data_IF_414460849891
#
_entry.id   IF_414460849891
#
_cell.length_a   1.000
_cell.length_b   1.000
_cell.length_c   1.000
_cell.angle_alpha   90.00
_cell.angle_beta   90.00
_cell.angle_gamma   90.00
#
_symmetry.space_group_name_H-M   'P 1'
#
loop_
_entity.id
_entity.type
_entity.pdbx_description
1 polymer ?
#
# COMPACT_ATOMS: atom_id res chain seq x y z
N UNK A 1 -4.64 20.61 2.18
CA UNK A 1 -3.67 20.83 1.18
C UNK A 1 -3.19 19.89 0.77
N UNK A 2 -2.45 19.84 -0.77
CA UNK A 2 -1.48 18.77 -0.56
C UNK A 2 -0.26 19.73 -0.76
N UNK A 3 0.76 19.33 -0.11
CA UNK A 3 2.18 19.67 0.11
C UNK A 3 2.35 19.25 -1.35
N UNK A 4 2.67 20.63 -2.18
CA UNK A 4 3.45 20.10 -3.08
C UNK A 4 5.10 20.83 -2.97
N UNK A 5 6.14 20.06 -3.36
CA UNK A 5 7.56 19.70 -2.70
C UNK A 5 7.98 21.12 -3.81
N UNK A 6 8.65 21.72 -3.43
CA UNK A 6 8.98 23.41 -3.95
C UNK A 6 10.01 22.34 -5.58
N UNK A 7 10.09 23.18 -6.28
CA UNK A 7 10.93 22.88 -7.37
C UNK A 7 12.17 22.75 -7.23
N UNK A 8 12.90 22.30 -5.92
CA UNK A 8 14.35 21.90 -5.59
C UNK A 8 14.36 20.88 -4.48
N UNK A 9 13.14 20.59 -4.08
CA UNK A 9 13.15 19.07 -3.93
C UNK A 9 13.55 17.80 -4.06
N UNK A 10 14.65 16.84 -3.03
CA UNK A 10 15.19 15.58 -3.68
C UNK A 10 14.01 14.41 -3.56
N UNK A 11 13.35 13.80 -4.63
CA UNK A 11 12.43 12.73 -4.56
C UNK A 11 13.16 11.41 -4.41
N UNK A 12 12.43 11.38 -2.82
CA UNK A 12 13.42 10.56 -2.33
C UNK A 12 12.58 8.95 -2.68
N UNK A 13 13.53 8.35 -3.12
CA UNK A 13 12.76 6.57 -3.66
C UNK A 13 12.44 5.95 -2.17
N UNK A 14 11.96 5.02 -2.54
CA UNK A 14 11.50 3.25 -1.41
C UNK A 14 12.58 2.21 -2.18
N UNK A 15 12.57 1.10 -1.23
CA UNK A 15 13.16 -0.07 -1.71
C UNK A 15 11.95 -1.28 -1.40
N UNK A 16 10.50 -0.82 -0.67
CA UNK A 16 9.67 -1.00 -0.63
C UNK A 16 9.94 -2.31 0.78
N UNK A 17 10.32 -1.73 1.39
CA UNK A 17 10.86 -2.41 3.03
C UNK A 17 10.22 -1.73 3.91
N UNK A 18 9.61 -2.59 5.26
CA UNK A 18 9.57 -1.81 6.42
C UNK A 18 10.74 -2.51 7.58
N UNK A 19 10.94 -1.56 8.17
CA UNK A 19 12.25 -1.63 8.89
C UNK A 19 11.93 -1.67 10.28
N UNK A 20 12.80 -2.21 11.52
CA UNK A 20 12.38 -2.78 12.91
C UNK A 20 13.38 -1.64 13.32
N UNK A 21 12.36 -0.48 13.73
CA UNK A 21 12.84 0.73 14.66
C UNK A 21 13.64 0.79 15.74
N UNK A 22 13.24 -0.66 16.55
CA UNK A 22 13.97 -1.12 17.75
C UNK A 22 15.29 -1.44 17.33
N UNK A 23 15.93 -1.78 16.12
CA UNK A 23 17.38 -2.01 15.88
C UNK A 23 18.34 -0.47 16.48
N UNK A 24 19.18 -1.25 17.20
CA UNK A 24 19.88 -0.27 17.48
C UNK A 24 21.58 -0.01 17.17
N UNK A 25 21.36 -0.85 15.95
CA UNK A 25 23.33 -1.36 14.86
C UNK A 25 22.66 -0.52 14.38
N UNK A 26 24.13 -0.63 13.34
CA UNK A 26 24.58 -0.20 11.90
C UNK A 26 23.53 -0.86 10.96
N UNK A 27 23.16 -0.60 10.25
CA UNK A 27 22.31 -0.72 8.46
C UNK A 27 20.99 -0.52 9.16
N UNK A 28 20.37 -1.38 8.22
CA UNK A 28 19.00 -1.17 8.14
C UNK A 28 18.47 -2.57 8.43
N UNK A 29 17.57 -2.55 9.87
CA UNK A 29 16.96 -4.51 9.75
C UNK A 29 15.67 -4.35 9.19
N UNK A 30 15.12 -5.27 8.22
CA UNK A 30 13.80 -5.54 7.85
C UNK A 30 13.14 -5.80 8.34
N UNK A 31 12.50 -5.35 8.63
CA UNK A 31 11.10 -6.12 9.62
C UNK A 31 10.04 -6.62 8.51
N UNK A 32 9.43 -6.22 7.51
CA UNK A 32 8.82 -6.83 6.24
C UNK A 32 9.21 -6.63 4.93
N UNK A 33 9.36 -7.42 4.01
CA UNK A 33 9.06 -7.60 2.62
C UNK A 33 7.67 -7.02 2.01
N UNK A 34 7.69 -5.73 1.39
CA UNK A 34 5.86 -5.55 1.05
C UNK A 34 5.63 -6.11 -0.16
N UNK A 35 4.37 -6.62 -0.26
CA UNK A 35 3.84 -7.12 -1.18
C UNK A 35 3.89 -6.31 -2.34
N UNK A 36 4.80 -7.42 -3.51
CA UNK A 36 4.83 -6.65 -5.01
C UNK A 36 5.92 -5.51 -5.04
N UNK A 37 6.27 -5.11 -3.78
CA UNK A 37 7.42 -4.33 -3.91
C UNK A 37 9.27 -4.98 -4.67
N UNK A 38 9.88 -4.20 -5.37
CA UNK A 38 11.37 -4.14 -5.98
C UNK A 38 11.91 -5.86 -5.25
N UNK A 39 11.98 -6.37 -4.22
CA UNK A 39 12.59 -7.38 -3.57
C UNK A 39 11.32 -8.56 -3.36
N UNK A 40 10.43 -8.62 -3.42
CA UNK A 40 9.00 -9.26 -3.81
C UNK A 40 9.25 -10.03 -4.97
N UNK A 41 10.51 -10.85 -4.82
CA UNK A 41 10.27 -11.67 -6.28
C UNK A 41 11.43 -13.11 -5.89
N UNK A 42 11.17 -14.07 -6.61
CA UNK A 42 11.84 -15.45 -6.41
C UNK A 42 13.10 -15.51 -6.15
N UNK A 43 13.89 -14.07 -7.26
CA UNK A 43 14.97 -14.02 -7.31
C UNK A 43 15.86 -13.24 -5.90
N UNK A 44 15.43 -13.12 -5.22
CA UNK A 44 15.59 -12.33 -4.19
C UNK A 44 15.53 -12.85 -2.91
N UNK A 45 16.85 -12.90 -2.34
CA UNK A 45 16.89 -13.57 -0.85
C UNK A 45 16.37 -12.15 0.11
N UNK A 46 16.05 -11.23 -0.19
CA UNK A 46 15.56 -10.30 1.23
C UNK A 46 14.18 -11.28 1.60
N UNK A 47 14.51 -10.79 3.37
CA UNK A 47 13.26 -11.55 3.96
C UNK A 47 13.78 -10.83 5.08
N UNK A 48 12.67 -10.78 6.31
CA UNK A 48 12.60 -10.55 7.69
C UNK A 48 13.74 -11.07 8.50
N UNK A 49 14.35 -10.00 9.50
CA UNK A 49 15.50 -10.26 9.78
C UNK A 49 16.53 -9.95 9.23
N UNK A 50 16.80 -9.71 8.18
CA UNK A 50 18.13 -9.47 7.57
C UNK A 50 18.69 -8.11 7.26
N UNK A 51 19.61 -7.77 7.47
CA UNK A 51 20.04 -6.35 8.02
C UNK A 51 20.48 -5.58 6.41
N UNK A 52 20.18 -4.21 5.68
CA UNK A 52 21.13 -3.77 4.47
C UNK A 52 22.33 -2.84 5.36
N UNK A 53 23.21 -3.26 4.94
CA UNK A 53 24.61 -2.53 5.87
C UNK A 53 24.78 -1.54 4.82
N UNK A 54 24.65 -1.69 3.50
CA UNK A 54 25.27 -0.60 2.10
C UNK A 54 24.10 -0.62 0.96
N UNK A 55 24.34 0.90 0.90
CA UNK A 55 23.19 1.12 -0.32
C UNK A 55 24.75 2.04 -1.20
N UNK A 56 24.69 1.65 -2.27
CA UNK A 56 25.35 2.10 -3.47
C UNK A 56 26.89 2.13 -2.82
N UNK A 57 27.50 1.44 -2.36
CA UNK A 57 28.46 1.01 -1.11
C UNK A 57 28.61 1.86 -0.14
N UNK A 58 27.87 2.89 -0.12
CA UNK A 58 27.96 3.91 1.29
C UNK A 58 27.14 2.82 2.44
N UNK A 59 28.29 2.76 3.44
CA UNK A 59 27.90 2.55 4.70
C UNK A 59 26.50 2.92 5.54
N UNK A 60 25.53 2.08 6.10
CA UNK A 60 24.33 3.01 6.92
C UNK A 60 24.67 2.55 8.32
N UNK A 61 25.11 4.25 8.71
CA UNK A 61 25.67 4.82 10.16
C UNK A 61 23.97 4.28 11.07
N UNK A 62 24.43 4.27 12.01
CA UNK A 62 23.54 4.16 13.24
C UNK A 62 22.16 5.28 13.31
N UNK A 63 23.57 6.39 13.36
CA UNK A 63 22.27 7.85 13.40
C UNK A 63 22.44 8.36 11.70
N UNK A 64 22.42 7.89 10.59
CA UNK A 64 22.43 8.17 9.48
C UNK A 64 21.37 8.39 9.02
N UNK A 65 20.62 9.23 8.29
CA UNK A 65 19.29 9.69 7.57
C UNK A 65 19.96 8.62 5.76
N UNK A 66 19.65 7.93 5.84
CA UNK A 66 19.66 7.01 4.62
C UNK A 66 18.96 6.87 3.77
N UNK A 67 18.03 7.96 3.55
CA UNK A 67 17.13 8.41 3.11
C UNK A 67 17.79 9.23 1.81
N UNK A 68 18.51 10.05 2.33
CA UNK A 68 19.59 10.55 1.60
C UNK A 68 19.93 10.17 0.32
N UNK A 69 20.36 8.20 0.71
CA UNK A 69 20.92 7.48 -0.61
C UNK A 69 19.81 7.21 -1.29
N UNK A 70 18.83 7.86 -1.11
CA UNK A 70 17.87 7.16 -1.93
C UNK A 70 17.16 8.55 -2.89
N UNK A 71 17.44 9.19 -2.32
CA UNK A 71 17.15 10.42 -3.30
C UNK A 71 17.13 10.54 -4.87
N UNK A 72 16.25 10.89 -5.83
CA UNK A 72 16.27 10.64 -7.28
C UNK A 72 16.53 9.31 -7.43
N UNK A 73 16.28 7.99 -6.91
CA UNK A 73 16.88 6.73 -7.34
C UNK A 73 15.88 5.66 -7.85
N UNK A 74 14.85 6.48 -7.60
CA UNK A 74 13.27 5.93 -8.52
C UNK A 74 13.67 5.12 -9.70
N UNK A 75 13.33 4.08 -10.13
CA UNK A 75 13.64 3.41 -11.17
C UNK A 75 15.18 3.30 -11.72
N UNK A 76 16.02 3.33 -10.49
CA UNK A 76 17.70 3.52 -10.75
C UNK A 76 18.24 2.34 -10.57
N UNK A 77 18.87 1.90 -10.93
CA UNK A 77 19.71 0.48 -11.01
C UNK A 77 20.42 1.07 -8.97
N UNK A 78 20.34 0.23 -8.30
CA UNK A 78 20.65 0.49 -6.91
C UNK A 78 21.21 -0.49 -6.17
N UNK A 79 22.16 -0.84 -6.08
CA UNK A 79 23.26 -1.83 -5.13
C UNK A 79 22.86 -2.14 -3.68
N UNK A 80 22.78 -2.96 -3.06
CA UNK A 80 22.16 -3.02 -2.16
C UNK A 80 22.93 -3.90 -1.35
N UNK A 81 24.09 -3.99 -0.43
CA UNK A 81 24.84 -4.96 0.53
C UNK A 81 23.74 -5.32 1.60
N UNK A 82 23.53 -7.03 1.65
CA UNK A 82 22.96 -7.74 2.74
C UNK A 82 23.49 -8.20 3.62
N UNK A 83 23.27 -8.26 4.99
CA UNK A 83 23.83 -9.42 5.70
C UNK A 83 22.61 -10.28 6.60
N UNK A 84 22.63 -11.27 6.55
CA UNK A 84 21.96 -12.17 7.41
C UNK A 84 22.52 -12.48 8.89
N UNK A 85 21.99 -12.14 10.05
CA UNK A 85 22.60 -12.23 11.12
C UNK A 85 22.31 -13.71 11.72
N UNK A 86 21.45 -14.54 11.06
CA UNK A 86 20.94 -15.68 11.28
C UNK A 86 21.91 -16.91 10.84
N UNK A 87 22.33 -17.12 9.62
CA UNK A 87 23.35 -17.40 8.95
C UNK A 87 24.36 -16.95 8.66
N UNK A 88 24.54 -15.62 8.94
CA UNK A 88 25.90 -15.09 8.40
C UNK A 88 26.68 -14.91 7.12
N UNK A 89 25.73 -14.38 6.02
CA UNK A 89 26.24 -14.79 4.95
C UNK A 89 25.66 -13.61 5.12
N UNK A 90 26.84 -12.88 3.84
CA UNK A 90 26.45 -11.56 3.05
C UNK A 90 26.49 -11.68 1.62
N UNK A 91 25.71 -10.95 0.71
CA UNK A 91 25.52 -10.71 -0.24
C UNK A 91 25.04 -9.13 -1.15
N UNK A 92 24.93 -9.45 -2.28
CA UNK A 92 24.78 -7.93 -2.89
C UNK A 92 23.48 -8.38 -3.68
N UNK A 93 22.87 -7.24 -4.21
CA UNK A 93 21.04 -7.39 -5.30
C UNK A 93 21.11 -5.69 -5.72
N UNK A 94 20.92 -6.18 -6.97
CA UNK A 94 20.59 -4.69 -7.60
C UNK A 94 19.21 -4.26 -7.90
N UNK A 95 18.71 -3.56 -7.40
CA UNK A 95 16.72 -3.50 -7.61
C UNK A 95 16.66 -2.19 -7.86
N UNK A 96 15.22 -2.13 -8.37
CA UNK A 96 14.94 -0.55 -9.23
C UNK A 96 14.00 -0.29 -7.74
N UNK A 97 14.12 0.90 -6.76
CA UNK A 97 13.70 1.47 -5.87
C UNK A 97 12.39 2.06 -6.78
N UNK A 98 11.15 1.82 -6.11
CA UNK A 98 10.05 2.67 -6.38
C UNK A 98 9.88 4.31 -5.77
N UNK A 99 9.08 5.23 -6.43
CA UNK A 99 8.69 6.13 -6.22
C UNK A 99 7.84 6.12 -4.51
N UNK A 100 7.84 7.31 -3.75
CA UNK A 100 7.00 7.31 -2.16
C UNK A 100 5.43 7.42 -2.72
N UNK A 101 4.99 7.71 -4.00
CA UNK A 101 3.70 7.51 -4.04
C UNK A 101 2.97 5.61 -4.62
N UNK A 102 4.61 5.11 -5.40
CA UNK A 102 3.56 3.73 -5.37
C UNK A 102 4.33 2.89 -4.21
N UNK A 103 5.27 3.27 -3.58
CA UNK A 103 5.03 2.69 -2.14
C UNK A 103 3.81 3.05 -1.31
N UNK A 104 3.55 4.06 -1.04
CA UNK A 104 1.99 4.52 -0.58
C UNK A 104 0.99 3.02 -0.67
N UNK A 105 0.92 3.46 -2.27
CA UNK A 105 0.05 2.29 -2.91
C UNK A 105 0.25 0.46 -2.38
N UNK A 106 1.37 0.52 -2.15
CA UNK A 106 1.21 -1.24 -1.69
C UNK A 106 1.31 -1.21 -0.37
N UNK A 107 1.74 -0.04 0.53
CA UNK A 107 0.94 0.02 2.09
C UNK A 107 -0.31 0.01 1.90
N UNK A 108 -1.21 0.71 1.06
CA UNK A 108 -2.97 0.77 1.17
C UNK A 108 -2.98 -0.62 0.87
N UNK A 109 -2.73 -1.47 -0.34
CA UNK A 109 -2.76 -2.81 -0.55
C UNK A 109 -3.06 -3.03 0.29
N UNK A 110 -1.73 -3.22 1.23
CA UNK A 110 -1.30 -4.24 2.17
C UNK A 110 -2.31 -3.97 3.86
N UNK A 111 -2.63 -2.45 4.07
CA UNK A 111 -3.33 -1.99 4.98
C UNK A 111 -5.14 -2.68 4.64
N UNK A 112 -5.48 -2.57 3.31
CA UNK A 112 -6.72 -3.14 3.05
C UNK A 112 -6.95 -5.66 3.32
N UNK A 113 -5.99 -5.80 2.56
CA UNK A 113 -5.59 -7.33 2.99
C UNK A 113 -5.54 -7.44 4.05
N UNK A 114 -5.00 -6.94 5.36
CA UNK A 114 -4.74 -6.96 6.86
C UNK A 114 -6.24 -6.84 7.36
N UNK A 115 -6.81 -6.17 7.18
CA UNK A 115 -8.32 -5.75 7.14
C UNK A 115 -9.04 -6.63 6.85
N UNK A 116 -9.15 -6.63 5.39
CA UNK A 116 -10.02 -8.08 4.89
C UNK A 116 -9.80 -10.00 6.25
N UNK A 117 -8.44 -9.76 6.60
CA UNK A 117 -8.01 -11.15 7.10
C UNK A 117 -8.17 -10.83 8.14
N UNK A 118 -8.10 -10.00 9.16
CA UNK A 118 -8.83 -9.75 10.39
C UNK A 118 -10.15 -10.10 10.22
N UNK A 119 -11.04 -9.39 9.36
CA UNK A 119 -12.23 -9.63 9.76
C UNK A 119 -13.17 -10.82 8.92
N UNK A 120 -12.18 -11.63 8.43
CA UNK A 120 -12.41 -13.07 7.72
C UNK A 120 -12.09 -14.07 9.33
N UNK A 121 -10.90 -13.79 10.15
CA UNK A 121 -10.64 -14.38 10.95
C UNK A 121 -11.71 -14.07 12.18
N UNK A 122 -12.04 -12.78 12.44
CA UNK A 122 -12.95 -12.80 13.88
C UNK A 122 -14.33 -13.50 13.20
N UNK A 123 -15.25 -12.92 11.97
CA UNK A 123 -16.21 -13.89 11.58
C UNK A 123 -15.95 -15.23 11.20
N UNK A 124 -15.48 -15.96 10.87
CA UNK A 124 -15.09 -17.18 11.26
C UNK A 124 -15.58 -17.96 9.33
N UNK A 125 -14.84 -16.36 8.30
CA UNK A 125 -15.30 -16.45 7.40
C UNK A 125 -16.71 -16.47 6.77
N UNK A 126 -17.65 -15.52 7.71
CA UNK A 126 -18.75 -15.51 7.53
C UNK A 126 -19.48 -13.87 6.81
N UNK A 127 -18.27 -13.10 7.12
CA UNK A 127 -17.97 -12.00 6.75
C UNK A 127 -17.32 -11.53 5.93
N UNK A 128 -17.60 -10.90 4.63
CA UNK A 128 -16.65 -10.12 3.57
C UNK A 128 -16.27 -9.04 4.08
N UNK A 129 -14.90 -8.40 3.28
CA UNK A 129 -14.90 -6.88 3.80
C UNK A 129 -14.14 -6.38 2.30
N UNK A 130 -14.86 -5.01 2.27
CA UNK A 130 -14.43 -3.85 1.32
C UNK A 130 -14.17 -2.65 1.81
N UNK A 131 -13.21 -2.17 1.03
CA UNK A 131 -12.77 -0.08 1.15
C UNK A 131 -13.02 0.30 0.65
N UNK A 132 -13.76 1.35 0.64
CA UNK A 132 -13.86 2.25 -0.52
C UNK A 132 -12.75 4.05 -0.03
N UNK A 133 -12.09 3.60 -0.83
CA UNK A 133 -11.08 4.51 -0.77
C UNK A 133 -11.34 6.12 -1.27
N UNK A 134 -12.38 6.15 -2.45
CA UNK A 134 -12.92 7.05 -2.96
C UNK A 134 -14.19 6.79 -3.96
N UNK A 135 -14.93 7.58 -3.64
CA UNK A 135 -16.59 7.72 -4.49
C UNK A 135 -16.35 8.13 -6.05
N UNK A 136 -15.72 7.26 -6.77
CA UNK A 136 -15.29 7.22 -8.28
C UNK A 136 -15.21 6.25 -9.09
N UNK A 137 -15.79 5.96 -10.07
CA UNK A 137 -15.91 4.41 -11.00
C UNK A 137 -14.98 3.59 -10.57
N UNK A 138 -13.56 3.56 -10.63
CA UNK A 138 -12.62 2.43 -10.02
C UNK A 138 -13.33 2.03 -8.78
N UNK A 139 -13.33 2.77 -7.76
CA UNK A 139 -13.24 1.84 -6.61
C UNK A 139 -14.61 1.52 -6.50
N UNK A 140 -15.96 2.10 -7.37
CA UNK A 140 -17.22 1.29 -7.14
C UNK A 140 -17.33 -0.57 -8.09
N UNK A 141 -16.29 0.15 -9.00
CA UNK A 141 -16.48 -1.94 -9.67
C UNK A 141 -15.56 -2.67 -9.26
N UNK A 142 -14.33 -2.09 -8.59
CA UNK A 142 -13.65 -2.45 -7.27
C UNK A 142 -14.54 -3.50 -6.24
N UNK A 143 -15.68 -2.98 -5.83
CA UNK A 143 -16.50 -3.40 -4.88
C UNK A 143 -17.78 -4.12 -5.02
N UNK A 144 -17.99 -3.80 -6.39
CA UNK A 144 -19.21 -4.63 -6.90
C UNK A 144 -18.26 -6.26 -7.45
N UNK A 145 -17.12 -6.01 -8.24
CA UNK A 145 -16.90 -7.24 -8.20
C UNK A 145 -16.28 -8.15 -6.97
N UNK A 146 -15.70 -7.43 -6.15
CA UNK A 146 -15.17 -7.74 -4.05
C UNK A 146 -16.87 -8.77 -3.99
N UNK A 147 -17.83 -7.75 -3.62
CA UNK A 147 -18.97 -8.58 -3.43
C UNK A 147 -19.75 -9.10 -4.23
N UNK A 148 -20.43 -9.42 -5.26
CA UNK A 148 -20.75 -10.28 -6.04
C UNK A 148 -19.87 -11.69 -6.72
N UNK A 149 -18.29 -11.43 -6.57
CA UNK A 149 -17.62 -12.60 -6.95
C UNK A 149 -16.76 -12.94 -5.46
N UNK A 150 -15.87 -12.49 -4.81
CA UNK A 150 -15.14 -12.66 -4.09
C UNK A 150 -16.10 -12.89 -2.74
N UNK A 151 -17.20 -12.50 -2.57
CA UNK A 151 -17.97 -12.20 -0.97
C UNK A 151 -18.99 -12.94 -0.89
N UNK A 152 -19.35 -13.18 -2.30
CA UNK A 152 -20.48 -13.86 -2.81
C UNK A 152 -21.27 -15.19 -2.07
N UNK A 153 -20.64 -15.70 -1.12
CA UNK A 153 -21.00 -16.39 -0.02
C UNK A 153 -20.75 -16.15 1.13
N UNK A 154 -20.87 -14.94 1.27
CA UNK A 154 -20.79 -14.81 2.95
C UNK A 154 -22.15 -14.37 3.45
N UNK A 155 -22.20 -14.22 4.40
CA UNK A 155 -23.68 -13.91 5.08
C UNK A 155 -23.85 -12.39 5.47
N UNK A 156 -22.87 -11.61 5.21
CA UNK A 156 -22.86 -10.18 5.33
C UNK A 156 -21.31 -9.37 4.87
N UNK A 157 -21.33 -8.38 4.90
CA UNK A 157 -19.88 -7.15 4.43
C UNK A 157 -19.75 -5.88 4.91
N UNK A 158 -18.42 -5.85 6.05
CA UNK A 158 -18.19 -4.88 6.32
C UNK A 158 -17.64 -3.88 5.70
N UNK A 159 -18.47 -2.59 5.04
CA UNK A 159 -17.81 -1.71 4.07
C UNK A 159 -17.22 -0.61 4.86
N UNK A 160 -16.33 -0.47 4.59
CA UNK A 160 -14.78 0.39 5.50
C UNK A 160 -15.00 1.40 3.96
N UNK A 161 -15.38 2.89 4.95
CA UNK A 161 -15.31 4.32 4.42
C UNK A 161 -14.56 5.08 5.24
N UNK A 162 -13.38 4.34 5.55
CA UNK A 162 -12.39 5.35 6.51
C UNK A 162 -11.53 5.88 5.55
N UNK A 163 -10.86 7.48 5.54
CA UNK A 163 -10.10 7.89 4.67
C UNK A 163 -10.47 7.88 3.74
N UNK A 164 -11.80 8.04 3.33
CA UNK A 164 -12.49 8.02 1.96
C UNK A 164 -12.56 9.43 1.38
N UNK A 165 -11.93 9.70 0.44
CA UNK A 165 -11.81 11.31 -0.23
C UNK A 165 -12.48 12.45 -0.68
N UNK A 166 -13.88 11.47 -0.77
CA UNK A 166 -15.16 11.86 -1.32
C UNK A 166 -15.51 11.42 -2.78
N UNK A 167 -16.24 12.15 -3.47
CA UNK A 167 -16.95 11.24 -4.56
C UNK A 167 -18.57 11.63 -4.75
N UNK A 168 -18.68 11.21 -5.62
CA UNK A 168 -20.41 11.31 -6.67
C UNK A 168 -20.67 10.08 -5.86
N UNK A 169 -20.88 8.60 -5.71
CA UNK A 169 -20.95 7.56 -5.97
C UNK A 169 -21.58 6.86 -4.73
N UNK A 170 -21.83 7.93 -3.59
CA UNK A 170 -23.11 7.59 -2.60
C UNK A 170 -24.26 6.99 -2.88
N UNK A 171 -24.86 7.61 -4.72
CA UNK A 171 -25.92 6.80 -4.97
C UNK A 171 -26.09 5.38 -5.36
N UNK A 172 -24.93 5.09 -5.95
CA UNK A 172 -24.69 3.95 -6.56
C UNK A 172 -24.40 2.67 -5.92
N UNK A 173 -23.83 3.58 -4.55
CA UNK A 173 -23.70 2.37 -3.61
C UNK A 173 -24.66 1.91 -2.81
N UNK A 174 -25.06 3.31 -2.39
CA UNK A 174 -27.03 2.83 -1.90
C UNK A 174 -28.12 1.99 -2.95
N UNK A 175 -27.92 2.38 -4.33
CA UNK A 175 -28.57 1.32 -4.89
C UNK A 175 -27.97 -0.53 -4.90
N UNK A 176 -26.45 -0.11 -4.82
CA UNK A 176 -26.30 -1.55 -4.40
C UNK A 176 -27.03 -2.49 -3.44
N UNK A 177 -26.73 -1.83 -2.16
CA UNK A 177 -26.83 -2.18 -1.15
C UNK A 177 -28.60 -2.56 -0.75
N UNK A 178 -29.45 -1.41 -1.17
CA UNK A 178 -30.85 -1.52 -1.17
C UNK A 178 -31.82 -2.07 -1.96
N UNK A 179 -30.93 -1.62 -3.74
CA UNK A 179 -31.87 -1.79 -4.48
C UNK A 179 -33.08 -1.01 -4.65
N UNK A 180 -33.00 0.06 -3.80
CA UNK A 180 -33.61 1.29 -4.23
C UNK A 180 -33.20 2.64 -4.13
N UNK A 181 -33.98 3.12 -5.54
CA UNK A 181 -33.29 4.92 -5.62
C UNK A 181 -33.85 5.76 -3.98
N UNK A 182 -32.71 6.19 -3.50
CA UNK A 182 -33.15 7.09 -2.80
C UNK A 182 -33.30 8.58 -2.32
N UNK A 183 -32.57 9.03 -3.76
CA UNK A 183 -32.61 10.30 -3.88
C UNK A 183 -32.53 10.91 -5.52
N UNK A 184 -33.11 11.73 -6.01
CA UNK A 184 -33.26 12.55 -7.04
C UNK A 184 -32.74 13.64 -7.06
N UNK A 185 -31.55 13.71 -7.42
CA UNK A 185 -31.49 15.25 -7.87
C UNK A 185 -31.67 16.01 -8.80
N UNK A 186 -32.45 17.21 -8.72
CA UNK A 186 -33.09 18.37 -9.40
C UNK A 186 -32.42 19.05 -9.90
N UNK A 187 -31.65 19.37 -11.37
CA UNK A 187 -31.03 20.63 -11.07
C UNK A 187 -31.60 22.24 -11.55
N UNK A 188 -31.57 22.89 -10.18
CA UNK A 188 -32.79 23.91 -10.93
C UNK A 188 -32.70 24.63 -12.30
N UNK A 189 -33.93 24.36 -12.62
CA UNK A 189 -34.59 25.10 -14.31
C UNK A 189 -33.93 23.81 -15.23
N UNK A 190 -33.95 22.34 -14.97
CA UNK A 190 -34.24 21.58 -15.53
C UNK A 190 -35.20 20.22 -15.29
N UNK A 191 -35.77 19.89 -16.08
CA UNK A 191 -36.68 18.87 -15.94
C UNK A 191 -35.64 17.52 -15.29
N UNK A 192 -36.30 16.80 -14.24
CA UNK A 192 -35.72 15.77 -13.97
C UNK A 192 -35.28 14.36 -15.03
N UNK A 193 -34.47 14.26 -14.98
CA UNK A 193 -33.93 13.17 -16.20
C UNK A 193 -34.35 11.84 -15.03
N UNK A 194 -35.09 11.05 -15.37
CA UNK A 194 -35.43 9.17 -14.55
C UNK A 194 -34.10 8.90 -15.24
#
# INVERSE_FOLDING_TARGET
GRYRPGASGYATANLGLLYDWNHTGKGLKVAEVVENSPFDHSRSKMVAGVIIEKIDGVEIGADMDYNVLLNDKARKKTLVSIYNPQTKERWEEVVLPISSSAFNTLLYSRWVKNRAADVEKWSNGRLGYVHIQSMGDPSFRGVYSDILGKYNHCDGIVIDTRFNGGGRLHEDVEILFSGKKYLTQVVRGQESCD
#
